data_IF_996847852700
#
_entry.id   IF_996847852700
#
_cell.length_a   1.000
_cell.length_b   1.000
_cell.length_c   1.000
_cell.angle_alpha   90.00
_cell.angle_beta   90.00
_cell.angle_gamma   90.00
#
_symmetry.space_group_name_H-M   'P 1'
#
loop_
_entity.id
_entity.type
_entity.pdbx_description
1 polymer ?
#
# COMPACT_ATOMS: atom_id res chain seq x y z
N UNK A 1 12.91 -8.37 2.42
CA UNK A 1 11.68 -7.86 2.75
C UNK A 1 11.46 -8.33 4.57
N UNK A 2 12.02 -9.61 4.42
CA UNK A 2 11.97 -9.83 6.36
C UNK A 2 12.50 -8.86 7.44
N UNK A 3 13.49 -8.37 7.46
CA UNK A 3 13.76 -7.48 8.43
C UNK A 3 12.35 -6.22 8.40
N UNK A 4 11.81 -6.11 7.57
CA UNK A 4 10.32 -5.09 7.46
C UNK A 4 9.54 -5.45 7.99
N UNK A 5 9.11 -7.04 8.01
CA UNK A 5 8.17 -7.72 8.73
C UNK A 5 8.44 -7.75 10.03
N UNK A 6 9.73 -7.96 10.29
CA UNK A 6 9.91 -8.13 11.84
C UNK A 6 10.04 -6.53 12.39
N UNK A 7 9.93 -5.65 11.84
CA UNK A 7 9.61 -4.20 12.01
C UNK A 7 8.17 -4.32 11.94
N UNK A 8 7.49 -4.34 11.20
CA UNK A 8 5.64 -4.02 11.66
C UNK A 8 5.76 -5.24 12.52
N UNK A 9 5.97 -6.32 12.34
CA UNK A 9 5.44 -6.93 13.45
C UNK A 9 6.01 -6.87 15.13
N UNK A 10 7.29 -5.99 15.38
CA UNK A 10 7.49 -5.33 16.61
C UNK A 10 6.69 -4.08 17.26
N UNK A 11 5.96 -3.55 15.61
CA UNK A 11 5.49 -2.21 15.75
C UNK A 11 3.89 -3.21 16.51
N UNK A 12 2.80 -3.96 15.81
CA UNK A 12 1.81 -4.58 16.17
C UNK A 12 1.87 -5.03 17.64
N UNK A 13 2.71 -5.53 17.86
CA UNK A 13 2.78 -5.88 19.51
C UNK A 13 3.20 -5.19 20.26
N UNK A 14 3.24 -3.80 20.10
CA UNK A 14 3.21 -2.79 21.25
C UNK A 14 3.72 -1.52 19.96
N UNK A 15 2.83 -0.92 19.70
CA UNK A 15 2.92 0.67 19.14
C UNK A 15 4.05 1.91 19.72
N UNK A 16 3.53 1.68 20.98
CA UNK A 16 3.52 2.81 22.10
C UNK A 16 5.36 2.54 22.31
N UNK A 17 5.81 1.81 22.89
CA UNK A 17 6.50 1.03 22.92
C UNK A 17 8.00 1.02 21.94
N UNK A 18 7.37 0.92 20.45
CA UNK A 18 7.95 0.27 19.39
C UNK A 18 8.38 2.12 19.22
N UNK A 19 7.30 3.16 19.05
CA UNK A 19 7.50 4.65 19.04
C UNK A 19 8.76 5.22 19.85
N UNK A 20 8.40 4.49 21.24
CA UNK A 20 9.63 5.42 22.15
C UNK A 20 11.34 4.52 21.78
N UNK A 21 11.19 3.65 21.46
CA UNK A 21 12.22 2.73 21.40
C UNK A 21 12.94 3.37 19.77
N UNK A 22 12.60 4.23 18.95
CA UNK A 22 13.08 4.49 18.14
C UNK A 22 13.00 5.82 17.89
N UNK A 23 12.63 6.74 18.96
CA UNK A 23 12.69 7.90 19.16
C UNK A 23 11.52 9.18 19.23
N UNK A 24 10.38 8.22 18.60
CA UNK A 24 9.42 9.62 18.26
C UNK A 24 8.49 9.69 19.82
N UNK A 25 8.82 10.66 19.96
CA UNK A 25 7.88 11.67 20.76
C UNK A 25 6.59 11.13 20.72
N UNK A 26 5.49 10.67 21.76
CA UNK A 26 4.17 10.34 21.88
C UNK A 26 4.02 11.09 23.03
N UNK A 27 2.74 11.49 22.74
CA UNK A 27 2.28 12.72 23.71
C UNK A 27 1.88 11.77 25.19
N UNK A 28 1.84 12.28 26.36
CA UNK A 28 1.49 11.66 27.81
C UNK A 28 -0.03 11.36 27.64
N UNK A 29 -0.17 10.22 28.11
CA UNK A 29 -2.00 10.16 27.92
C UNK A 29 -2.58 10.86 28.56
N UNK A 30 -3.15 11.06 27.55
CA UNK A 30 -4.42 12.01 28.37
C UNK A 30 -5.37 12.06 29.44
N UNK A 31 -5.54 12.85 30.54
CA UNK A 31 -6.41 12.57 31.59
C UNK A 31 -7.53 11.80 31.06
N UNK A 32 -7.69 10.51 31.86
CA UNK A 32 -8.91 9.80 31.77
C UNK A 32 -9.60 9.12 30.70
N UNK A 33 -8.95 9.22 29.56
CA UNK A 33 -9.71 8.41 28.43
C UNK A 33 -8.63 7.14 28.12
N UNK A 34 -10.19 6.39 28.06
CA UNK A 34 -9.42 4.78 28.69
C UNK A 34 -8.35 4.45 27.25
N UNK A 35 -7.12 4.01 27.86
CA UNK A 35 -5.69 3.42 27.40
C UNK A 35 -6.19 2.55 26.15
N UNK A 36 -7.26 1.45 25.97
CA UNK A 36 -7.71 0.48 24.98
C UNK A 36 -7.89 1.12 23.93
N UNK A 37 -8.47 2.61 23.65
CA UNK A 37 -8.91 3.43 22.67
C UNK A 37 -8.40 4.16 21.62
N UNK A 38 -6.54 4.20 22.15
CA UNK A 38 -6.05 4.99 20.97
C UNK A 38 -5.58 4.63 19.88
N UNK A 39 -5.63 4.99 18.91
CA UNK A 39 -5.81 4.71 17.67
C UNK A 39 -4.28 4.91 16.77
N UNK A 40 -3.25 4.12 17.11
CA UNK A 40 -2.16 4.16 16.35
C UNK A 40 -1.95 3.80 14.97
N UNK A 41 -1.67 4.58 13.51
CA UNK A 41 -1.38 4.38 12.44
C UNK A 41 -0.08 3.63 12.09
N UNK A 42 -0.04 2.65 11.40
CA UNK A 42 1.48 2.37 10.72
C UNK A 42 1.41 2.67 9.25
N UNK A 43 2.05 3.68 8.57
CA UNK A 43 2.02 3.76 7.32
C UNK A 43 3.39 3.01 6.28
N UNK A 44 3.19 1.62 5.90
CA UNK A 44 4.51 1.03 5.02
C UNK A 44 4.23 1.51 3.53
N UNK A 45 5.35 1.85 3.73
CA UNK A 45 5.30 2.58 2.16
C UNK A 45 6.64 1.67 1.26
N UNK A 46 6.71 1.11 -0.17
CA UNK A 46 7.45 0.74 -0.70
C UNK A 46 6.43 -0.11 -2.39
N UNK A 47 7.96 -0.05 -3.25
CA UNK A 47 7.48 -0.33 -4.60
C UNK A 47 7.03 -2.11 -4.90
N UNK A 48 7.59 -3.23 -3.54
CA UNK A 48 7.25 -4.03 -4.07
C UNK A 48 6.60 -5.26 -2.88
N UNK A 49 5.20 -4.51 -2.10
CA UNK A 49 4.93 -4.80 -0.63
C UNK A 49 3.88 -6.04 -1.30
N UNK A 50 3.49 -5.44 -1.83
CA UNK A 50 1.91 -6.30 -2.70
C UNK A 50 2.35 -7.61 -3.19
N UNK A 51 3.70 -7.44 -3.65
CA UNK A 51 4.08 -9.05 -4.53
C UNK A 51 4.85 -10.26 -2.61
N UNK A 52 4.73 -9.53 -1.49
CA UNK A 52 5.56 -10.31 -0.60
C UNK A 52 4.70 -10.76 0.55
N UNK A 53 3.90 -11.92 0.05
CA UNK A 53 2.93 -12.75 1.04
C UNK A 53 3.08 -12.30 2.39
N UNK A 54 4.00 -12.62 3.27
CA UNK A 54 3.90 -12.62 4.80
C UNK A 54 3.45 -11.16 5.41
N UNK A 55 3.60 -10.07 4.39
CA UNK A 55 2.83 -8.80 4.48
C UNK A 55 1.47 -9.00 4.43
N UNK A 56 1.17 -9.48 3.25
CA UNK A 56 -0.48 -9.33 2.87
C UNK A 56 -1.58 -9.22 4.53
N UNK A 57 -1.47 -10.18 4.98
CA UNK A 57 -2.41 -10.05 6.32
C UNK A 57 -2.60 -8.73 7.62
N UNK A 58 -1.44 -7.88 7.12
CA UNK A 58 -1.14 -6.84 7.78
C UNK A 58 -1.63 -5.12 7.21
N UNK A 59 -2.27 -5.59 6.44
CA UNK A 59 -2.84 -4.24 5.63
C UNK A 59 -4.04 -4.17 6.00
N UNK A 60 -4.55 -2.82 6.94
CA UNK A 60 -6.03 -2.42 6.63
C UNK A 60 -6.56 -1.44 5.61
N UNK A 61 -5.55 -1.03 5.09
CA UNK A 61 -5.91 -0.43 3.84
C UNK A 61 -4.82 -0.10 2.67
N UNK A 62 -4.74 -0.51 1.70
CA UNK A 62 -3.78 -0.48 0.48
C UNK A 62 -4.26 0.68 -0.69
N UNK A 63 -2.87 1.22 -0.88
CA UNK A 63 -2.91 2.38 -2.34
C UNK A 63 -1.67 1.89 -3.03
N UNK A 64 -2.07 1.88 -4.36
CA UNK A 64 -1.08 1.60 -5.30
C UNK A 64 -1.33 3.11 -6.72
N UNK A 65 -0.06 3.52 -6.23
CA UNK A 65 0.31 4.93 -7.26
C UNK A 65 0.94 4.16 -8.84
N UNK A 66 0.59 4.47 -9.72
CA UNK A 66 0.65 4.09 -11.55
C UNK A 66 1.25 5.80 -11.56
N UNK A 67 2.03 5.46 -12.78
CA UNK A 67 2.59 6.59 -13.72
C UNK A 67 3.08 5.72 -14.42
N UNK A 68 2.82 6.31 -16.07
CA UNK A 68 2.90 5.87 -17.22
C UNK A 68 3.98 6.03 -17.78
N UNK A 69 4.24 5.00 -18.81
CA UNK A 69 6.43 4.35 -18.86
C UNK A 69 7.20 6.14 -19.26
N UNK A 70 6.77 6.94 -19.97
CA UNK A 70 7.48 7.99 -20.32
C UNK A 70 7.58 9.01 -18.97
N UNK A 71 6.24 9.13 -18.25
CA UNK A 71 6.39 10.15 -17.11
C UNK A 71 7.74 9.28 -16.32
N UNK A 72 7.28 7.74 -15.97
CA UNK A 72 8.41 7.15 -14.83
C UNK A 72 9.24 7.05 -14.88
N UNK A 73 9.77 7.04 -16.42
CA UNK A 73 11.17 6.75 -17.27
C UNK A 73 11.92 8.61 -16.85
N UNK A 74 11.45 9.90 -17.66
CA UNK A 74 11.93 10.82 -16.78
C UNK A 74 11.92 10.96 -15.26
N UNK A 75 11.24 10.65 -14.58
CA UNK A 75 11.38 11.19 -13.23
C UNK A 75 12.39 10.68 -12.66
N UNK A 76 12.64 9.06 -13.14
CA UNK A 76 13.26 8.20 -12.97
C UNK A 76 14.97 8.98 -13.18
N UNK A 77 14.89 9.36 -14.53
CA UNK A 77 16.43 9.90 -15.14
C UNK A 77 16.77 10.84 -14.31
N UNK A 78 15.90 11.95 -13.80
CA UNK A 78 16.38 12.67 -12.81
C UNK A 78 16.56 12.52 -11.51
N UNK A 79 16.38 11.38 -11.09
CA UNK A 79 16.81 10.88 -9.85
C UNK A 79 18.21 10.40 -9.69
N UNK A 80 18.54 10.55 -8.12
CA UNK A 80 19.98 10.28 -7.91
C UNK A 80 19.54 9.00 -7.50
N UNK A 81 20.59 7.54 -7.56
CA UNK A 81 20.86 6.79 -7.24
C UNK A 81 22.13 6.63 -6.19
N UNK A 82 21.85 5.75 -5.25
CA UNK A 82 23.33 5.27 -4.52
C UNK A 82 24.26 4.61 -5.71
N UNK A 83 24.15 3.56 -6.24
CA UNK A 83 24.98 3.20 -7.42
C UNK A 83 24.29 3.63 -8.90
N UNK A 84 24.56 4.41 -9.66
CA UNK A 84 24.08 4.86 -11.41
C UNK A 84 23.46 4.29 -11.78
N UNK A 85 22.09 4.58 -12.72
CA UNK A 85 21.50 3.21 -13.34
C UNK A 85 22.42 3.22 -14.63
N UNK A 86 22.87 1.58 -15.31
CA UNK A 86 24.00 1.95 -16.06
C UNK A 86 22.74 2.19 -17.55
N UNK A 87 23.56 2.95 -18.77
CA UNK A 87 22.70 2.60 -20.07
C UNK A 87 21.67 1.61 -20.33
N UNK A 88 20.24 1.95 -20.61
CA UNK A 88 19.16 1.00 -21.12
C UNK A 88 18.53 0.63 -19.80
N UNK A 89 19.28 0.60 -18.46
CA UNK A 89 18.43 -0.72 -17.19
C UNK A 89 16.94 0.04 -17.32
N UNK A 90 16.61 1.64 -17.20
CA UNK A 90 15.19 1.40 -17.18
C UNK A 90 14.52 0.93 -18.35
N UNK A 91 14.57 0.75 -19.20
CA UNK A 91 14.21 -0.21 -20.44
C UNK A 91 14.21 -1.63 -20.48
N UNK A 92 15.29 -2.05 -20.07
CA UNK A 92 15.82 -3.20 -20.33
C UNK A 92 15.35 -4.57 -19.05
N UNK A 93 15.29 -3.34 -17.68
CA UNK A 93 14.84 -4.19 -16.43
C UNK A 93 14.06 -3.53 -15.56
N UNK A 94 14.45 -2.05 -15.80
CA UNK A 94 12.77 -1.50 -14.29
C UNK A 94 11.69 -1.48 -14.35
N UNK A 95 11.32 -1.67 -16.11
CA UNK A 95 10.09 -1.78 -16.75
C UNK A 95 9.63 -2.67 -16.84
N UNK A 96 10.19 -3.74 -17.32
CA UNK A 96 9.78 -4.90 -17.69
C UNK A 96 9.38 -5.98 -15.78
N UNK A 97 10.45 -5.48 -15.31
CA UNK A 97 10.53 -5.83 -13.61
C UNK A 97 8.82 -5.33 -13.00
N UNK A 98 8.58 -3.62 -13.54
CA UNK A 98 7.12 -3.15 -12.31
C UNK A 98 5.91 -4.18 -13.48
N UNK A 99 6.21 -4.39 -14.77
CA UNK A 99 4.72 -5.09 -15.68
C UNK A 99 5.02 -6.64 -15.09
N UNK A 100 5.93 -7.34 -14.27
CA UNK A 100 5.94 -8.45 -13.91
C UNK A 100 5.25 -8.63 -12.60
N UNK A 101 5.72 -7.90 -11.77
CA UNK A 101 5.18 -7.57 -10.54
C UNK A 101 4.08 -6.90 -10.45
N UNK A 102 3.16 -6.31 -11.64
CA UNK A 102 2.17 -5.41 -12.02
C UNK A 102 1.68 -7.57 -12.02
N UNK A 103 1.70 -8.07 -13.21
CA UNK A 103 0.74 -8.78 -13.20
C UNK A 103 1.04 -9.73 -12.35
N UNK A 104 1.82 -10.26 -11.50
CA UNK A 104 1.79 -11.10 -10.00
C UNK A 104 0.54 -10.47 -8.93
N UNK A 105 0.63 -9.19 -8.62
CA UNK A 105 -0.52 -8.39 -8.16
C UNK A 105 -1.90 -8.89 -8.81
N UNK A 106 -2.09 -8.82 -9.67
CA UNK A 106 -3.31 -9.61 -10.46
C UNK A 106 -3.87 -10.61 -10.39
N UNK A 107 -2.87 -11.68 -10.69
CA UNK A 107 -3.30 -12.85 -10.00
C UNK A 107 -3.02 -13.29 -9.19
N UNK A 108 -2.71 -12.66 -7.86
CA UNK A 108 -2.86 -13.10 -6.26
C UNK A 108 -4.20 -12.68 -5.88
N UNK A 109 -5.27 -11.94 -6.46
CA UNK A 109 -6.41 -11.66 -6.33
C UNK A 109 -6.63 -10.26 -5.75
N UNK A 110 -5.24 -9.54 -6.01
CA UNK A 110 -5.52 -8.53 -5.26
C UNK A 110 -6.04 -7.57 -6.53
N UNK A 111 -7.11 -7.27 -6.15
CA UNK A 111 -8.50 -5.94 -6.92
C UNK A 111 -7.58 -4.89 -6.53
N UNK A 112 -7.19 -4.11 -8.12
CA UNK A 112 -6.46 -3.02 -7.87
C UNK A 112 -7.75 -1.80 -8.52
N UNK A 113 -8.87 -1.73 -7.59
CA UNK A 113 -9.67 -0.81 -8.02
C UNK A 113 -9.61 0.36 -8.39
N UNK A 114 -9.75 1.17 -9.67
CA UNK A 114 -9.53 2.20 -10.32
C UNK A 114 -10.95 2.74 -10.01
N UNK A 115 -10.97 4.14 -9.62
CA UNK A 115 -12.34 4.65 -8.74
C UNK A 115 -13.02 5.23 -10.34
N UNK A 116 -13.59 4.43 -11.03
CA UNK A 116 -14.19 4.38 -11.83
C UNK A 116 -15.55 4.57 -11.78
N UNK A 117 -16.70 5.05 -11.96
CA UNK A 117 -18.39 4.80 -11.85
C UNK A 117 -18.42 3.79 -12.89
N UNK A 118 -18.26 2.58 -12.38
CA UNK A 118 -18.82 1.31 -13.24
C UNK A 118 -18.81 -0.25 -11.90
N UNK A 119 -19.73 0.66 -10.98
CA UNK A 119 -20.23 -0.20 -9.68
C UNK A 119 -21.35 -1.30 -10.21
N UNK A 120 -21.77 -1.08 -11.75
CA UNK A 120 -23.17 -1.90 -12.38
C UNK A 120 -22.66 -3.15 -12.66
N UNK A 121 -21.58 -3.34 -13.29
CA UNK A 121 -21.01 -4.72 -14.03
C UNK A 121 -20.07 -5.68 -13.09
N UNK A 122 -19.72 -5.56 -11.80
CA UNK A 122 -19.07 -6.13 -11.28
C UNK A 122 -19.69 -7.46 -10.28
N UNK A 123 -21.43 -6.54 -10.28
CA UNK A 123 -22.28 -7.71 -9.59
C UNK A 123 -22.45 -8.66 -9.68
N UNK A 124 -22.86 -8.91 -11.27
CA UNK A 124 -22.44 -10.19 -12.35
C UNK A 124 -21.45 -11.37 -11.86
N UNK A 125 -20.08 -11.11 -12.16
CA UNK A 125 -19.40 -11.93 -11.78
C UNK A 125 -18.67 -12.38 -10.54
N UNK A 126 -18.98 -12.51 -9.10
CA UNK A 126 -19.08 -12.71 -8.12
C UNK A 126 -19.69 -14.19 -7.82
N UNK A 127 -20.14 -14.50 -9.07
CA UNK A 127 -20.44 -15.91 -8.66
C UNK A 127 -20.00 -17.39 -9.67
N UNK A 128 -18.88 -16.81 -10.57
CA UNK A 128 -18.25 -17.50 -11.41
C UNK A 128 -16.53 -17.50 -10.91
N UNK A 129 -16.11 -16.95 -9.91
CA UNK A 129 -14.74 -17.78 -9.74
C UNK A 129 -14.55 -17.64 -7.74
N UNK A 130 -15.61 -18.80 -7.13
CA UNK A 130 -15.14 -19.25 -5.92
C UNK A 130 -14.70 -20.42 -6.33
N UNK A 131 -14.25 -21.11 -7.69
CA UNK A 131 -13.99 -22.57 -7.34
C UNK A 131 -12.71 -22.99 -7.29
N UNK A 132 -11.60 -21.91 -7.66
CA UNK A 132 -10.50 -22.11 -7.56
C UNK A 132 -9.25 -21.67 -6.94
N UNK A 133 -9.65 -21.11 -5.50
CA UNK A 133 -8.80 -20.44 -4.76
C UNK A 133 -8.75 -20.93 -3.34
N UNK A 134 -9.00 -22.41 -3.01
CA UNK A 134 -8.77 -23.04 -2.17
C UNK A 134 -7.40 -22.81 -1.02
N UNK A 135 -7.95 -21.56 0.01
CA UNK A 135 -7.03 -20.92 1.09
C UNK A 135 -7.44 -19.58 1.50
N UNK A 136 -7.52 -18.96 3.25
CA UNK A 136 -8.36 -17.74 3.34
C UNK A 136 -7.13 -17.04 3.05
N UNK A 137 -7.35 -16.45 1.73
CA UNK A 137 -6.54 -15.33 1.27
C UNK A 137 -7.72 -14.00 1.60
N UNK A 138 -7.51 -13.23 2.68
CA UNK A 138 -7.78 -12.18 2.33
C UNK A 138 -8.34 -11.10 1.82
N UNK A 139 -9.21 -10.90 0.95
CA UNK A 139 -9.24 -9.96 -0.27
C UNK A 139 -8.64 -8.70 -0.19
N UNK A 140 -7.53 -8.83 -0.07
CA UNK A 140 -6.65 -7.49 -0.02
C UNK A 140 -7.09 -5.88 -1.01
N UNK A 141 -7.95 -5.39 -1.24
CA UNK A 141 -8.13 -4.55 -2.27
C UNK A 141 -7.22 -3.68 -2.44
N UNK A 142 -6.68 -2.91 -3.10
CA UNK A 142 -5.88 -1.95 -3.33
C UNK A 142 -6.37 -0.72 -4.23
N UNK A 143 -6.61 0.82 -3.66
CA UNK A 143 -7.03 1.59 -3.94
C UNK A 143 -6.15 2.01 -5.14
N UNK A 144 -6.57 2.59 -6.39
CA UNK A 144 -5.74 3.17 -7.44
C UNK A 144 -5.46 4.69 -6.68
N UNK A 145 -3.78 5.23 -7.45
CA UNK A 145 -4.02 6.29 -7.23
C UNK A 145 -3.05 6.82 -8.76
N UNK A 146 -3.60 8.03 -9.22
CA UNK A 146 -2.86 8.67 -10.63
C UNK A 146 -1.63 9.15 -9.43
N UNK A 147 -0.34 7.99 -10.13
CA UNK A 147 0.53 9.40 -10.26
C UNK A 147 0.88 10.59 -10.81
N UNK A 148 -0.13 10.99 -11.62
CA UNK A 148 0.23 12.29 -12.81
C UNK A 148 0.02 13.54 -11.83
N UNK A 149 -1.30 13.16 -10.88
CA UNK A 149 -1.86 14.01 -9.95
C UNK A 149 -0.86 15.12 -9.37
N UNK A 150 -1.00 15.44 -8.81
CA UNK A 150 -0.10 16.77 -7.49
C UNK A 150 -0.23 16.65 -6.20
N UNK A 151 1.28 16.34 -5.53
CA UNK A 151 0.92 16.32 -4.74
C UNK A 151 -0.18 16.46 -3.74
N UNK A 152 -0.68 17.40 -3.52
CA UNK A 152 -1.92 17.79 -2.79
C UNK A 152 -2.95 17.37 -2.98
N UNK A 153 -3.42 17.33 -4.26
CA UNK A 153 -4.21 16.41 -4.78
C UNK A 153 -4.59 15.12 -4.50
N UNK A 154 -3.07 14.04 -4.63
CA UNK A 154 -2.81 12.71 -3.86
C UNK A 154 -3.20 12.71 -2.52
N UNK A 155 -2.53 13.68 -1.64
CA UNK A 155 -2.36 13.58 -0.20
C UNK A 155 -4.25 14.08 0.31
N UNK A 156 -4.80 14.87 -1.07
CA UNK A 156 -5.99 15.28 0.33
C UNK A 156 -7.14 14.06 -0.10
N UNK A 157 -6.68 13.19 -1.24
CA UNK A 157 -7.61 12.04 -1.65
C UNK A 157 -7.21 10.87 -0.42
N UNK A 158 -5.53 10.68 -0.21
CA UNK A 158 -5.60 9.49 0.61
C UNK A 158 -5.65 9.83 1.89
N UNK A 159 -5.98 11.54 2.25
CA UNK A 159 -6.25 11.81 3.98
C UNK A 159 -7.84 11.49 3.64
N UNK A 160 -8.58 11.89 3.09
CA UNK A 160 -9.60 11.92 3.38
C UNK A 160 -10.64 10.56 3.36
N UNK A 161 -9.92 9.45 2.31
CA UNK A 161 -10.22 8.07 2.38
C UNK A 161 -9.48 7.41 4.03
N UNK A 162 -8.78 7.88 4.08
CA UNK A 162 -7.77 7.15 5.50
C UNK A 162 -9.16 7.91 6.36
N UNK A 163 -8.88 9.06 6.94
CA UNK A 163 -10.49 9.95 7.82
C UNK A 163 -12.05 8.95 7.85
N UNK A 164 -12.04 9.08 6.44
CA UNK A 164 -13.44 8.36 6.68
C UNK A 164 -13.67 6.80 6.89
N UNK A 165 -12.38 6.18 6.91
CA UNK A 165 -12.03 4.65 7.19
C UNK A 165 -12.19 5.02 8.34
N UNK A 166 -11.36 5.37 9.34
CA UNK A 166 -11.24 5.88 11.07
C UNK A 166 -12.73 6.11 11.77
N UNK A 167 -13.60 6.73 10.81
CA UNK A 167 -15.09 7.25 10.99
C UNK A 167 -15.91 6.38 11.17
N UNK A 168 -16.01 5.26 10.36
CA UNK A 168 -16.15 4.43 10.31
C UNK A 168 -15.76 3.05 11.21
N UNK A 169 -14.59 3.27 12.09
CA UNK A 169 -14.83 1.93 12.82
C UNK A 169 -15.30 2.34 14.34
N UNK A 170 -15.77 3.48 14.06
CA UNK A 170 -16.62 4.02 15.85
C UNK A 170 -18.19 3.75 15.64
#
# INVERSE_FOLDING_TARGET
MDAMVNTVKGWMENPVKFARSHGVTVSPESDGSDPEREIHILIIEGFLLYNYKPLLDVYNKCYYVSIPYEECKRRRSTRTYTVPDPPGLFDGHVWPMYLKHRLEMENCGLDIRKSTNLAIEMAFATHFTSVMCNSHALFVSAEYLDGMRTKDELYNQVYEDIQNSLLNVF
#
